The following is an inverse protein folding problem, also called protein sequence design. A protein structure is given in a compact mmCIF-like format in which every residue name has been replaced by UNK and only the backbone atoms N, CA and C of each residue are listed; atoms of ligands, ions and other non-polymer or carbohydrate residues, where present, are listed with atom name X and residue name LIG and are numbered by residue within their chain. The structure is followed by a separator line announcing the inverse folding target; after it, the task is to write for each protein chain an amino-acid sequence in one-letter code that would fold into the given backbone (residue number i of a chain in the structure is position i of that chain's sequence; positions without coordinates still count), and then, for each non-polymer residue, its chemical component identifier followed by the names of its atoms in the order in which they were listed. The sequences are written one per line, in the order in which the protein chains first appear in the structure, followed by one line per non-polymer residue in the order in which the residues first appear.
data_IF_753315310220
#
_entry.id   IF_753315310220
#
_cell.length_a   1.000
_cell.length_b   1.000
_cell.length_c   1.000
_cell.angle_alpha   90.00
_cell.angle_beta   90.00
_cell.angle_gamma   90.00
#
_symmetry.space_group_name_H-M   'P 1'
#
loop_
_entity.id
_entity.type
_entity.pdbx_description
1 polymer ?
#
# COMPACT_ATOMS: atom_id res chain seq x y z
N UNK A 1 -6.00 -7.14 7.92
CA UNK A 1 -4.75 -5.99 7.14
C UNK A 1 -3.53 -6.21 8.64
N UNK A 2 -2.16 -6.50 7.90
CA UNK A 2 -1.26 -6.27 9.00
C UNK A 2 -0.16 -5.58 8.82
N UNK A 3 -0.47 -4.08 8.65
CA UNK A 3 0.32 -3.43 9.21
C UNK A 3 -0.51 -2.05 8.52
N UNK A 4 -0.47 -0.57 9.31
CA UNK A 4 -0.97 0.36 9.13
C UNK A 4 0.02 1.39 8.78
N UNK A 5 0.57 2.52 7.76
CA UNK A 5 0.93 3.55 7.39
C UNK A 5 0.28 4.81 7.40
N UNK A 6 0.53 5.70 8.33
CA UNK A 6 -0.33 6.99 8.35
C UNK A 6 0.63 8.36 7.39
N UNK A 7 0.55 9.01 6.77
CA UNK A 7 0.95 10.06 6.11
C UNK A 7 -0.08 11.44 6.04
N UNK A 8 0.05 12.47 6.44
CA UNK A 8 -0.69 13.41 6.37
C UNK A 8 -2.40 12.88 6.58
N UNK A 9 -2.85 13.21 5.32
CA UNK A 9 -4.41 12.81 5.32
C UNK A 9 -4.54 11.37 4.85
N UNK A 10 -3.88 10.73 4.67
CA UNK A 10 -3.55 9.44 3.89
C UNK A 10 -3.36 7.99 5.20
N UNK A 11 -4.48 7.20 4.97
CA UNK A 11 -3.65 5.80 5.93
C UNK A 11 -3.47 4.83 4.30
N UNK A 12 -2.07 4.20 4.31
CA UNK A 12 -1.80 2.75 3.77
C UNK A 12 -1.71 1.75 4.88
N UNK A 13 -2.72 0.86 4.18
CA UNK A 13 -3.08 -0.51 4.70
C UNK A 13 -2.78 -1.62 3.98
N UNK A 14 -1.17 -2.25 4.74
CA UNK A 14 -1.48 -3.66 4.02
C UNK A 14 -2.34 -4.92 4.22
N UNK A 15 -2.58 -5.46 3.46
CA UNK A 15 -3.57 -6.58 3.70
C UNK A 15 -2.88 -8.27 2.54
N UNK A 16 -4.01 -8.57 2.74
CA UNK A 16 -3.65 -10.22 2.14
C UNK A 16 -3.47 -9.58 0.93
N UNK A 17 -3.10 -10.09 -0.33
CA UNK A 17 -3.10 -9.79 -1.61
C UNK A 17 -3.00 -7.66 -2.08
N UNK A 18 -2.36 -7.26 -0.62
CA UNK A 18 -1.72 -5.78 -1.57
C UNK A 18 -1.83 -5.00 -0.51
N UNK A 19 -2.20 -3.71 -1.40
CA UNK A 19 -2.29 -2.37 -0.35
C UNK A 19 -3.40 -1.57 -0.37
N UNK A 20 -4.01 -0.95 0.31
CA UNK A 20 -5.38 -0.28 0.44
C UNK A 20 -4.61 0.69 0.64
N UNK A 21 -5.79 1.82 0.11
CA UNK A 21 -5.26 3.35 0.37
C UNK A 21 -6.15 4.03 0.50
N UNK A 22 -6.28 5.00 1.58
CA UNK A 22 -7.93 5.74 2.30
C UNK A 22 -6.96 7.43 2.35
N UNK A 23 -8.12 8.42 1.96
CA UNK A 23 -7.96 9.72 2.52
C UNK A 23 -9.06 9.36 3.88
N UNK A 24 -8.20 9.92 4.32
CA UNK A 24 -9.05 10.12 6.21
C UNK A 24 -8.92 11.37 6.61
N UNK A 25 -8.90 12.69 5.89
CA UNK A 25 -9.08 14.03 6.02
C UNK A 25 -10.31 14.27 7.07
N UNK A 26 -11.27 13.28 7.03
CA UNK A 26 -12.31 13.09 8.21
C UNK A 26 -12.06 12.00 8.52
N UNK A 27 -11.68 11.89 9.60
CA UNK A 27 -11.69 10.57 10.34
C UNK A 27 -12.92 10.05 10.67
N UNK A 28 -13.83 10.68 10.51
CA UNK A 28 -15.25 10.21 11.01
C UNK A 28 -15.99 9.26 9.61
N UNK A 29 -15.25 9.63 8.41
CA UNK A 29 -15.87 9.25 7.00
C UNK A 29 -14.48 9.11 6.28
N UNK A 30 -13.42 7.94 6.36
CA UNK A 30 -12.64 7.29 5.45
C UNK A 30 -12.84 7.48 3.98
N UNK A 31 -12.83 7.76 3.39
CA UNK A 31 -12.86 7.06 1.75
C UNK A 31 -11.35 6.89 1.55
N UNK A 32 -12.28 5.64 0.53
CA UNK A 32 -11.72 4.65 -0.74
C UNK A 32 -11.25 5.41 -2.03
N UNK A 33 -9.48 5.48 -1.82
CA UNK A 33 -8.92 6.01 -2.77
C UNK A 33 -8.29 5.06 -3.58
N UNK A 34 -7.48 4.34 -3.69
CA UNK A 34 -7.13 3.00 -4.32
C UNK A 34 -6.86 1.56 -3.33
N UNK A 35 -6.89 0.55 -4.48
CA UNK A 35 -6.27 -0.39 -4.11
C UNK A 35 -4.86 -1.56 -5.27
N UNK A 36 -4.01 -1.57 -4.75
CA UNK A 36 -3.16 -2.30 -5.11
C UNK A 36 -3.04 -3.83 -5.05
N UNK A 37 -3.93 -4.62 -5.97
CA UNK A 37 -4.11 -6.11 -5.89
C UNK A 37 -2.52 -6.60 -6.36
N UNK A 38 -1.84 -7.55 -5.48
CA UNK A 38 -0.35 -8.58 -6.10
C UNK A 38 -1.59 -9.35 -5.53
N UNK A 39 -1.73 -10.45 -6.82
CA UNK A 39 -1.41 -11.55 -6.86
C UNK A 39 -0.65 -12.64 -5.75
N UNK A 40 -1.36 -13.58 -5.25
CA UNK A 40 -0.66 -14.78 -4.24
C UNK A 40 0.17 -14.17 -3.10
N UNK A 41 0.05 -12.52 -3.09
CA UNK A 41 1.19 -11.69 -1.82
C UNK A 41 0.26 -11.79 -0.66
N UNK A 42 0.95 -11.78 0.34
CA UNK A 42 1.02 -11.49 1.58
C UNK A 42 2.10 -10.52 2.15
N UNK A 43 0.77 -9.32 2.19
CA UNK A 43 2.18 -7.99 2.56
C UNK A 43 2.02 -7.75 4.20
N UNK A 44 3.28 -8.31 4.54
CA UNK A 44 3.21 -7.91 6.11
C UNK A 44 3.68 -6.81 6.51
N UNK A 45 4.72 -6.19 5.66
CA UNK A 45 5.03 -4.99 6.57
C UNK A 45 4.74 -4.15 5.31
N UNK A 46 4.96 -2.67 5.84
CA UNK A 46 5.15 -1.36 5.05
C UNK A 46 5.51 -0.14 5.12
N UNK A 47 6.56 0.30 4.34
CA UNK A 47 7.27 1.48 5.08
C UNK A 47 7.03 2.41 3.53
N UNK A 48 7.86 3.83 3.34
CA UNK A 48 7.01 4.83 2.75
C UNK A 48 8.10 6.07 2.33
N UNK A 49 8.89 5.97 1.46
CA UNK A 49 9.72 7.37 0.79
C UNK A 49 9.20 7.90 -0.61
N UNK A 50 9.24 8.89 -0.38
CA UNK A 50 8.49 9.93 -1.31
C UNK A 50 7.19 9.61 -1.46
N UNK A 51 6.99 9.25 -3.23
CA UNK A 51 6.31 8.38 -3.60
C UNK A 51 6.08 7.16 -4.17
N UNK A 52 6.78 6.51 -3.35
CA UNK A 52 7.09 4.63 -3.21
C UNK A 52 6.48 4.02 -1.98
N UNK A 53 5.58 3.21 -1.47
CA UNK A 53 5.04 2.36 -0.72
C UNK A 53 5.85 1.09 -1.39
N UNK A 54 6.96 0.61 0.32
CA UNK A 54 8.02 -0.88 0.11
C UNK A 54 6.67 -1.52 1.02
N UNK A 55 6.08 -3.01 -0.04
CA UNK A 55 5.30 -3.70 0.92
C UNK A 55 6.79 -5.06 0.62
N UNK A 56 6.65 -5.70 1.94
CA UNK A 56 6.89 -6.89 2.36
C UNK A 56 5.87 -8.08 2.00
N UNK A 57 6.37 -9.09 0.95
CA UNK A 57 5.38 -9.44 0.33
C UNK A 57 5.44 -11.14 0.56
N UNK A 58 6.05 -11.05 1.82
CA UNK A 58 6.25 -12.99 2.20
C UNK A 58 7.05 -13.35 1.21
N UNK A 59 6.56 -14.58 0.76
CA UNK A 59 7.77 -15.92 -0.29
C UNK A 59 7.83 -14.56 -1.62
N UNK A 60 6.84 -13.84 -1.62
CA UNK A 60 6.82 -13.02 -3.18
C UNK A 60 7.66 -11.77 -3.38
N UNK A 61 8.53 -11.69 -2.16
CA UNK A 61 9.80 -10.62 -2.77
C UNK A 61 9.38 -9.28 -1.67
N UNK A 62 9.40 -7.88 -2.10
CA UNK A 62 9.59 -6.96 -2.07
C UNK A 62 9.03 -5.91 -3.76
N UNK A 63 7.64 -5.97 -2.97
CA UNK A 63 7.32 -5.03 -3.95
C UNK A 63 7.16 -3.22 -3.40
N UNK A 64 7.16 -2.41 -4.93
CA UNK A 64 7.64 -1.58 -5.08
C UNK A 64 6.48 -0.85 -5.47
N UNK A 65 5.33 0.00 -4.76
CA UNK A 65 4.49 0.81 -5.37
C UNK A 65 4.11 1.80 -5.69
N UNK A 66 4.02 2.65 -6.67
CA UNK A 66 3.63 4.06 -7.02
C UNK A 66 2.66 4.85 -6.56
N UNK A 67 3.38 5.41 -5.53
CA UNK A 67 1.96 6.73 -4.93
C UNK A 67 1.49 8.26 -5.15
N UNK A 68 2.48 8.17 -6.49
CA UNK A 68 2.50 9.49 -7.03
C UNK A 68 1.14 10.25 -7.28
N UNK A 69 0.14 9.15 -7.84
CA UNK A 69 -1.40 9.57 -7.77
C UNK A 69 -1.80 8.54 -6.95
N UNK A 70 -2.55 8.63 -5.73
CA UNK A 70 -2.94 7.89 -4.20
C UNK A 70 -4.28 7.34 -4.79
N UNK A 71 -5.44 7.88 -6.30
CA UNK A 71 -6.21 7.56 -6.46
C UNK A 71 -6.32 6.27 -7.93
N UNK A 72 -4.85 6.27 -7.66
CA UNK A 72 -4.68 5.72 -9.16
C UNK A 72 -3.26 4.45 -8.98
N UNK A 73 -2.92 4.41 -7.72
CA UNK A 73 -1.59 3.82 -7.09
C UNK A 73 -1.52 2.45 -8.13
N UNK A 74 -0.64 2.26 -8.49
CA UNK A 74 0.19 0.80 -9.00
C UNK A 74 1.70 0.28 -8.67
N UNK A 75 1.52 -1.01 -8.55
CA UNK A 75 2.43 -1.76 -8.61
C UNK A 75 3.96 -1.70 -9.46
N UNK A 76 4.73 -0.65 -9.11
CA UNK A 76 5.95 -0.16 -10.25
C UNK A 76 6.94 -1.28 -10.50
N UNK A 77 7.63 -2.12 -9.39
CA UNK A 77 8.65 -3.22 -9.48
C UNK A 77 8.30 -4.13 -8.79
N UNK A 78 8.92 -5.12 -9.13
CA UNK A 78 8.66 -6.59 -7.80
C UNK A 78 9.91 -7.09 -7.73
N UNK A 79 10.40 -7.68 -6.86
CA UNK A 79 11.79 -8.15 -6.05
C UNK A 79 11.64 -9.24 -5.59
N UNK A 80 11.17 -10.61 -6.67
CA UNK A 80 11.08 -11.83 -6.09
C UNK A 80 11.98 -12.91 -5.59
N UNK A 81 11.85 -13.54 -5.24
CA UNK A 81 12.73 -14.40 -4.28
C UNK A 81 13.06 -15.37 -5.14
#
# INVERSE_FOLDING_TARGET
MKDVYISDNRAFCSFHYGLLILDISDTLSPQFLSQVYIPDGDGWRIDIDGEHVFLADGFGGLKVIDISNPAAASCWRAYDY
#
